data_IF_231060183657
#
_entry.id   IF_231060183657
#
_cell.length_a   1.000
_cell.length_b   1.000
_cell.length_c   1.000
_cell.angle_alpha   90.00
_cell.angle_beta   90.00
_cell.angle_gamma   90.00
#
_symmetry.space_group_name_H-M   'P 1'
#
loop_
_entity.id
_entity.type
_entity.pdbx_description
1 polymer ?
#
# COMPACT_ATOMS: atom_id res chain seq x y z
N UNK A 1 -54.28 3.37 -6.91
CA UNK A 1 -53.25 4.20 -7.87
C UNK A 1 -52.23 3.89 -6.48
N UNK A 2 -51.17 3.51 -5.83
CA UNK A 2 -49.86 2.39 -6.76
C UNK A 2 -49.46 1.68 -5.59
N UNK A 3 -49.39 0.22 -5.66
CA UNK A 3 -48.62 -0.42 -4.59
C UNK A 3 -46.96 -0.79 -5.28
N UNK A 4 -46.47 -0.16 -6.56
CA UNK A 4 -45.80 -0.32 -7.04
C UNK A 4 -43.90 0.56 -6.66
N UNK A 5 -44.12 1.31 -5.03
CA UNK A 5 -43.36 2.62 -4.77
C UNK A 5 -42.82 1.48 -3.90
N UNK A 6 -43.45 0.70 -3.02
CA UNK A 6 -42.46 0.45 -2.12
C UNK A 6 -41.40 -0.95 -2.82
N UNK A 7 -41.97 -1.67 -3.63
CA UNK A 7 -40.90 -2.67 -3.81
C UNK A 7 -39.79 -2.13 -4.71
N UNK A 8 -40.07 -0.94 -5.49
CA UNK A 8 -38.63 -0.42 -5.55
C UNK A 8 -37.50 -0.18 -4.50
N UNK A 9 -38.28 0.38 -3.37
CA UNK A 9 -37.18 1.02 -2.25
C UNK A 9 -36.55 -0.38 -1.90
N UNK A 10 -37.27 -1.56 -1.30
CA UNK A 10 -36.58 -2.31 -0.93
C UNK A 10 -35.82 -3.28 -1.39
N UNK A 11 -35.59 -3.85 -2.71
CA UNK A 11 -34.73 -4.27 -3.54
C UNK A 11 -33.07 -3.83 -3.16
N UNK A 12 -32.85 -2.27 -4.16
CA UNK A 12 -31.75 -1.77 -3.55
C UNK A 12 -30.96 -1.37 -1.93
N UNK A 13 -31.76 -1.77 -1.19
CA UNK A 13 -31.43 -1.72 0.40
C UNK A 13 -30.97 -3.46 1.00
N UNK A 14 -31.64 -4.39 -0.03
CA UNK A 14 -31.40 -5.82 0.21
C UNK A 14 -29.76 -5.97 -0.53
N UNK A 15 -29.43 -5.87 -0.95
CA UNK A 15 -28.05 -5.76 -2.26
C UNK A 15 -27.26 -5.11 -1.44
N UNK A 16 -27.56 -3.48 -1.15
CA UNK A 16 -26.22 -3.21 0.05
C UNK A 16 -26.23 -3.57 0.74
N UNK A 17 -26.85 -4.65 1.86
CA UNK A 17 -26.46 -4.61 2.92
C UNK A 17 -25.85 -6.63 3.07
N UNK A 18 -25.84 -6.72 1.71
CA UNK A 18 -25.45 -8.07 1.67
C UNK A 18 -24.02 -7.53 1.14
N UNK A 19 -23.61 -6.47 0.44
CA UNK A 19 -22.34 -6.23 -0.03
C UNK A 19 -21.66 -5.36 1.17
N UNK A 20 -22.28 -4.92 1.94
CA UNK A 20 -21.52 -4.31 3.45
C UNK A 20 -21.17 -5.71 4.10
N UNK A 21 -21.98 -6.86 4.27
CA UNK A 21 -21.48 -7.76 5.01
C UNK A 21 -20.21 -8.19 4.08
N UNK A 22 -20.40 -8.72 3.28
CA UNK A 22 -18.89 -9.07 2.37
C UNK A 22 -17.73 -8.31 2.44
N UNK A 23 -17.94 -6.74 2.23
CA UNK A 23 -16.63 -6.18 2.69
C UNK A 23 -16.61 -5.77 3.75
N UNK A 24 -17.55 -5.61 4.75
CA UNK A 24 -16.71 -6.18 6.03
C UNK A 24 -16.19 -7.52 6.92
N UNK A 25 -16.70 -8.56 6.54
CA UNK A 25 -15.59 -9.64 6.51
C UNK A 25 -14.37 -9.76 6.00
N UNK A 26 -14.62 -9.50 4.35
CA UNK A 26 -13.37 -8.75 3.74
C UNK A 26 -12.28 -7.82 4.67
N UNK A 27 -12.54 -7.58 4.96
CA UNK A 27 -11.48 -6.20 5.67
C UNK A 27 -11.08 -6.73 6.68
N UNK A 28 -11.64 -7.84 7.43
CA UNK A 28 -11.05 -7.93 8.52
C UNK A 28 -10.88 -9.19 9.19
N UNK A 29 -10.73 -10.03 7.58
CA UNK A 29 -9.87 -10.91 7.00
C UNK A 29 -8.38 -10.73 6.50
N UNK A 30 -8.29 -9.01 6.05
CA UNK A 30 -7.17 -8.81 5.06
C UNK A 30 -6.69 -8.11 6.28
N UNK A 31 -7.46 -7.55 7.62
CA UNK A 31 -6.34 -6.59 8.35
C UNK A 31 -5.46 -7.64 9.21
N UNK A 32 -6.09 -8.99 9.96
CA UNK A 32 -5.26 -10.11 10.52
C UNK A 32 -4.67 -10.70 9.46
N UNK A 33 -4.40 -10.58 8.29
CA UNK A 33 -3.19 -10.76 7.66
C UNK A 33 -1.99 -10.23 7.49
N UNK A 34 -2.91 -8.85 7.62
CA UNK A 34 -1.97 -7.63 7.55
C UNK A 34 -0.89 -7.46 8.73
N UNK A 35 -1.80 -7.60 10.06
CA UNK A 35 -1.01 -7.77 11.22
C UNK A 35 0.02 -9.13 11.11
N UNK A 36 -0.35 -10.03 10.70
CA UNK A 36 0.41 -11.10 10.80
C UNK A 36 1.99 -10.66 10.07
N UNK A 37 1.76 -10.73 8.75
CA UNK A 37 2.82 -9.70 8.06
C UNK A 37 3.85 -8.56 8.37
N UNK A 38 2.78 -7.78 8.82
CA UNK A 38 3.90 -6.46 9.62
C UNK A 38 4.40 -7.30 10.44
N UNK A 39 4.34 -8.12 11.40
CA UNK A 39 5.39 -8.54 12.92
C UNK A 39 6.04 -9.76 12.08
N UNK A 40 5.97 -10.19 10.91
CA UNK A 40 7.09 -11.10 10.33
C UNK A 40 8.11 -10.16 9.52
N UNK A 41 7.36 -9.04 9.36
CA UNK A 41 8.31 -8.06 8.63
C UNK A 41 9.02 -7.10 9.55
N UNK A 42 8.94 -6.96 10.96
CA UNK A 42 9.63 -5.97 12.15
C UNK A 42 10.86 -7.12 12.35
N UNK A 43 10.59 -8.28 12.58
CA UNK A 43 11.46 -8.79 12.88
C UNK A 43 12.23 -9.58 12.06
N UNK A 44 12.39 -9.36 10.08
CA UNK A 44 12.97 -9.48 9.60
C UNK A 44 14.00 -7.73 9.26
N UNK A 45 13.36 -6.71 9.31
CA UNK A 45 14.04 -5.09 9.77
C UNK A 45 14.80 -5.03 11.26
N UNK A 46 14.28 -5.81 11.99
CA UNK A 46 15.37 -5.82 13.33
C UNK A 46 16.31 -6.37 12.76
N UNK A 47 16.83 -7.70 12.46
CA UNK A 47 17.79 -8.73 11.92
C UNK A 47 18.46 -7.88 11.27
N UNK A 48 18.33 -7.20 9.82
CA UNK A 48 18.80 -6.68 9.06
C UNK A 48 19.70 -5.08 9.76
N UNK A 49 19.07 -4.46 10.80
CA UNK A 49 19.50 -3.58 11.39
C UNK A 49 20.81 -3.97 12.55
N UNK A 50 20.84 -5.32 12.94
CA UNK A 50 21.64 -5.49 14.15
C UNK A 50 22.66 -5.99 13.19
N UNK A 51 22.85 -6.65 12.13
CA UNK A 51 23.46 -6.92 11.35
C UNK A 51 24.39 -6.39 9.87
N UNK A 52 25.08 -4.97 10.70
CA UNK A 52 25.21 -3.76 8.88
C UNK A 52 26.90 -4.78 8.61
N UNK A 53 26.90 -5.71 8.00
CA UNK A 53 27.87 -6.20 7.62
C UNK A 53 28.49 -6.19 6.26
N UNK A 54 27.27 -5.08 5.12
CA UNK A 54 27.49 -4.92 3.93
C UNK A 54 26.74 -3.70 3.04
N UNK A 55 28.04 -3.47 2.15
CA UNK A 55 27.17 -2.08 1.85
C UNK A 55 25.86 -2.16 1.06
N UNK A 56 25.49 -3.49 0.48
CA UNK A 56 24.17 -3.76 0.04
C UNK A 56 23.05 -3.67 1.22
N UNK A 57 23.36 -3.54 2.21
CA UNK A 57 22.02 -3.57 3.20
C UNK A 57 21.50 -2.03 3.54
N UNK A 58 21.50 -1.36 2.77
CA UNK A 58 20.93 -0.21 3.22
C UNK A 58 19.91 0.60 2.15
N UNK A 59 20.03 0.16 0.86
CA UNK A 59 18.93 -0.18 -0.30
C UNK A 59 17.81 -1.41 0.32
N UNK A 60 18.24 -2.97 0.81
CA UNK A 60 17.23 -3.82 1.17
C UNK A 60 16.52 -2.94 2.87
N UNK A 61 17.29 -2.28 3.18
CA UNK A 61 16.75 -2.11 4.38
C UNK A 61 15.66 -1.04 4.30
N UNK A 62 15.44 0.02 3.11
CA UNK A 62 14.70 1.11 2.65
C UNK A 62 13.78 0.56 2.29
N UNK A 63 13.61 -0.66 1.27
CA UNK A 63 13.05 -1.32 0.48
C UNK A 63 12.21 -2.18 1.57
N UNK A 64 12.86 -2.72 2.71
CA UNK A 64 11.78 -3.53 3.72
C UNK A 64 10.52 -2.66 4.55
N UNK A 65 11.51 -1.27 4.85
CA UNK A 65 10.85 -0.60 5.95
C UNK A 65 9.66 0.37 4.61
N UNK A 66 9.96 0.78 3.77
CA UNK A 66 8.75 0.99 2.41
C UNK A 66 7.80 -0.34 2.87
N UNK A 67 8.01 -1.34 2.32
CA UNK A 67 6.92 -2.70 2.79
C UNK A 67 6.28 -2.20 4.26
N UNK A 68 7.06 -2.13 5.47
CA UNK A 68 6.33 -2.30 6.99
C UNK A 68 5.27 -0.63 6.75
N UNK A 69 5.98 -0.18 6.43
CA UNK A 69 5.06 1.33 6.16
C UNK A 69 3.78 1.09 5.31
N UNK A 70 3.34 -0.37 4.38
CA UNK A 70 2.66 -0.55 3.57
C UNK A 70 1.62 -1.07 4.10
N UNK A 71 1.82 -1.89 5.30
CA UNK A 71 1.34 -2.74 5.76
C UNK A 71 0.76 -1.85 7.35
N UNK A 72 1.41 -0.88 7.86
CA UNK A 72 0.99 -0.16 8.65
C UNK A 72 -0.49 0.53 8.08
N UNK A 73 -0.13 1.64 6.71
CA UNK A 73 -1.27 1.94 6.22
C UNK A 73 -2.60 1.70 5.64
N UNK A 74 -2.48 0.13 5.40
CA UNK A 74 -3.50 -0.15 5.38
C UNK A 74 -4.57 -0.58 6.57
N UNK A 75 -3.61 -1.16 7.44
CA UNK A 75 -4.05 -1.33 8.29
C UNK A 75 -4.95 0.10 9.13
N UNK A 76 -3.81 0.86 9.23
CA UNK A 76 -4.84 2.36 10.01
C UNK A 76 -5.90 2.29 8.94
N UNK A 77 -5.88 2.61 7.84
CA UNK A 77 -7.57 2.47 7.03
C UNK A 77 -8.91 1.74 7.59
N UNK A 78 -8.08 0.24 7.51
CA UNK A 78 -8.86 -0.90 8.27
C UNK A 78 -9.96 -0.32 9.43
N UNK A 79 -8.54 0.35 10.47
CA UNK A 79 -9.41 0.78 11.64
C UNK A 79 -10.18 1.92 11.39
N UNK A 80 -9.66 3.00 10.86
CA UNK A 80 -10.50 4.06 10.41
C UNK A 80 -11.85 3.72 9.62
N UNK A 81 -12.18 2.74 9.18
CA UNK A 81 -13.11 2.24 7.90
C UNK A 81 -14.36 1.71 9.41
N UNK A 82 -13.96 1.17 10.15
CA UNK A 82 -14.83 1.13 11.32
C UNK A 82 -14.95 1.97 12.44
N UNK A 83 -13.87 2.67 12.43
CA UNK A 83 -13.95 3.69 13.41
C UNK A 83 -15.13 4.73 12.89
N UNK A 84 -15.11 4.93 11.55
CA UNK A 84 -16.35 5.69 10.44
C UNK A 84 -17.53 5.62 10.47
N UNK A 85 -17.87 3.99 11.27
CA UNK A 85 -19.37 3.61 10.87
C UNK A 85 -19.55 2.69 9.38
N UNK A 86 -18.52 2.21 9.23
CA UNK A 86 -18.89 1.19 8.03
C UNK A 86 -18.83 2.10 6.46
N UNK A 87 -18.76 3.46 6.93
CA UNK A 87 -18.75 4.05 5.58
C UNK A 87 -17.17 4.35 5.45
N UNK A 88 -16.73 4.03 3.87
CA UNK A 88 -15.44 4.75 3.33
C UNK A 88 -15.30 5.81 3.27
N UNK A 89 -14.23 6.58 4.40
CA UNK A 89 -14.29 7.91 4.15
C UNK A 89 -13.12 8.44 2.85
N UNK A 90 -13.85 9.13 2.12
CA UNK A 90 -12.89 9.00 0.79
C UNK A 90 -11.96 10.24 0.66
N UNK A 91 -11.96 10.68 1.73
CA UNK A 91 -10.48 12.03 2.44
C UNK A 91 -8.98 10.55 2.71
N UNK A 92 -9.73 9.72 2.97
CA UNK A 92 -8.85 8.57 3.69
C UNK A 92 -7.99 7.53 1.94
N UNK A 93 -8.85 7.68 1.57
CA UNK A 93 -8.61 6.79 0.46
C UNK A 93 -7.90 7.46 -0.27
N UNK A 94 -7.94 9.07 -0.53
CA UNK A 94 -7.02 9.72 -1.34
C UNK A 94 -5.61 9.66 -0.38
N UNK A 95 -5.49 10.21 0.92
CA UNK A 95 -4.73 9.79 1.36
C UNK A 95 -3.72 8.59 1.13
N UNK A 96 -4.38 7.30 0.99
CA UNK A 96 -3.15 6.38 0.64
C UNK A 96 -3.09 6.06 -0.41
N UNK A 97 -3.62 6.78 -1.55
CA UNK A 97 -3.41 6.77 -2.89
C UNK A 97 -2.62 7.80 -3.06
N UNK A 98 -2.62 8.96 -2.33
CA UNK A 98 -0.96 9.94 -2.34
C UNK A 98 0.45 8.95 -1.84
N UNK A 99 0.47 7.85 -0.55
CA UNK A 99 1.03 7.24 -0.49
C UNK A 99 1.54 6.16 -1.28
N UNK A 100 0.67 5.92 -1.91
CA UNK A 100 1.20 4.83 -2.82
C UNK A 100 2.00 5.16 -4.26
N UNK A 101 1.54 6.48 -4.69
CA UNK A 101 2.09 7.10 -5.90
C UNK A 101 3.66 7.26 -5.48
N UNK A 102 4.16 8.31 -3.90
CA UNK A 102 4.81 8.53 -3.90
C UNK A 102 5.54 7.41 -3.49
N UNK A 103 5.40 5.98 -2.87
CA UNK A 103 6.46 4.92 -2.56
C UNK A 103 6.57 4.46 -3.79
N UNK A 104 5.80 4.62 -4.47
CA UNK A 104 5.47 3.66 -6.12
C UNK A 104 6.89 4.16 -7.13
N UNK A 105 7.19 5.84 -6.87
CA UNK A 105 8.02 6.70 -7.70
C UNK A 105 9.37 6.72 -6.36
N UNK A 106 9.64 6.28 -5.43
CA UNK A 106 10.91 5.74 -4.40
C UNK A 106 11.42 4.46 -4.86
N UNK A 107 9.90 3.68 -4.73
CA UNK A 107 10.97 2.21 -5.59
C UNK A 107 11.24 1.89 -6.56
N UNK A 108 10.39 3.13 -7.84
CA UNK A 108 10.86 2.86 -9.07
C UNK A 108 11.81 3.60 -9.42
N UNK A 109 13.42 3.45 -9.38
CA UNK A 109 13.87 4.19 -9.82
C UNK A 109 14.92 3.33 -11.36
N UNK A 110 14.80 3.77 -12.10
CA UNK A 110 15.21 3.54 -13.35
C UNK A 110 16.82 3.88 -13.33
N UNK A 111 17.39 3.25 -13.16
CA UNK A 111 19.05 3.31 -13.64
C UNK A 111 20.12 5.04 -12.90
N UNK A 112 19.78 5.36 -11.87
CA UNK A 112 20.88 6.40 -11.40
C UNK A 112 22.10 6.42 -11.64
N UNK A 113 22.73 4.96 -11.53
CA UNK A 113 23.84 4.55 -11.74
C UNK A 113 24.23 4.42 -13.22
N UNK A 114 23.88 4.17 -14.17
CA UNK A 114 24.23 4.05 -15.45
C UNK A 114 24.24 5.45 -16.44
N UNK A 115 22.95 6.45 -16.28
CA UNK A 115 23.28 7.67 -16.56
C UNK A 115 24.27 8.53 -16.66
N UNK A 116 24.74 8.61 -15.23
CA UNK A 116 26.22 9.01 -14.55
C UNK A 116 27.45 8.57 -15.25
N UNK A 117 27.29 7.72 -15.68
CA UNK A 117 28.58 6.54 -16.27
C UNK A 117 28.37 6.86 -18.11
N UNK A 118 27.23 6.79 -18.47
CA UNK A 118 27.03 7.02 -19.76
C UNK A 118 27.69 8.46 -20.35
N UNK A 119 27.27 9.72 -19.12
CA UNK A 119 27.45 10.99 -19.58
C UNK A 119 28.84 11.41 -18.91
N UNK A 120 29.65 10.49 -18.01
CA UNK A 120 30.59 10.60 -17.88
C UNK A 120 31.90 10.60 -18.59
N UNK A 121 31.87 9.45 -18.95
CA UNK A 121 32.91 8.47 -20.02
C UNK A 121 32.82 9.68 -21.50
N UNK A 122 32.30 10.93 -21.62
CA UNK A 122 32.49 12.11 -22.45
C UNK A 122 34.09 12.19 -23.58
N UNK A 123 34.66 11.50 -22.92
CA UNK A 123 36.27 11.53 -23.53
C UNK A 123 36.16 10.17 -24.97
N UNK A 124 36.43 10.92 -25.60
CA UNK A 124 36.73 9.29 -26.82
C UNK A 124 35.87 8.40 -27.73
N UNK A 125 35.72 9.57 -28.64
CA UNK A 125 34.48 9.23 -30.02
C UNK A 125 35.44 10.25 -30.64
N UNK A 126 36.65 10.55 -31.45
CA UNK A 126 37.34 10.91 -32.55
C UNK A 126 37.86 9.75 -32.89
N UNK A 127 37.90 9.37 -34.38
CA UNK A 127 38.60 7.97 -34.61
C UNK A 127 37.24 6.62 -34.64
N UNK A 128 36.44 6.85 -35.72
CA UNK A 128 36.18 5.22 -36.53
C UNK A 128 35.99 6.14 -38.07
#
# INVERSE_FOLDING_TARGET
MLPAERIFHALPAGIARCLQLVLNAGLLLLGLILVAFLAKETLHLGNVLFQPAAENSKYSLVAGLMVYFLYFEFIALIVKYFQAGYHFPLRYIIYIGITAIVRLIIVEHPSSHDVLLYTGDGHDAVAV
#
